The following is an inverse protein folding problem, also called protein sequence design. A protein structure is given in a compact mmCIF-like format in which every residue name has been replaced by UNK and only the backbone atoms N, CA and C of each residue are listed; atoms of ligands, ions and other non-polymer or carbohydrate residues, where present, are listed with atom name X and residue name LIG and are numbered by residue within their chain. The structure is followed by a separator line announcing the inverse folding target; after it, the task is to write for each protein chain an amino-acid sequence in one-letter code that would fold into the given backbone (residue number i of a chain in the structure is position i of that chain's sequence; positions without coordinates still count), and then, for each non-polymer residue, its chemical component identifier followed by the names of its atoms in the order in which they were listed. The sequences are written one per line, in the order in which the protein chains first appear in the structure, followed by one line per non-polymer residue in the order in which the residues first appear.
data_IF_352878455075
#
_entry.id   IF_352878455075
#
_cell.length_a   1.000
_cell.length_b   1.000
_cell.length_c   1.000
_cell.angle_alpha   90.00
_cell.angle_beta   90.00
_cell.angle_gamma   90.00
#
_symmetry.space_group_name_H-M   'P 1'
#
loop_
_entity.id
_entity.type
_entity.pdbx_description
1 polymer ?
#
# COMPACT_ATOMS: atom_id res chain seq x y z
N UNK A 1 1.35 5.03 -18.71
CA UNK A 1 0.41 4.41 -17.81
C UNK A 1 1.10 3.07 -16.69
N UNK A 2 1.47 3.79 -15.87
CA UNK A 2 2.21 2.57 -14.86
C UNK A 2 1.20 2.05 -14.26
N UNK A 3 1.70 0.03 -14.49
CA UNK A 3 1.25 -0.80 -14.00
C UNK A 3 1.35 -0.92 -12.06
N UNK A 4 0.87 0.08 -11.39
CA UNK A 4 1.67 0.32 -10.16
C UNK A 4 0.64 -0.06 -8.96
N UNK A 5 -0.81 -0.08 -9.24
CA UNK A 5 -1.74 -0.49 -8.40
C UNK A 5 -1.94 -2.31 -9.07
N UNK A 6 -1.38 -2.42 -9.89
CA UNK A 6 -2.03 -3.79 -10.64
C UNK A 6 -1.54 -5.29 -9.49
N UNK A 7 -0.91 -5.01 -8.52
CA UNK A 7 -0.41 -5.91 -7.51
C UNK A 7 -1.16 -5.43 -6.50
N UNK A 8 -1.98 -6.91 -5.85
CA UNK A 8 -2.64 -6.39 -4.34
C UNK A 8 -1.84 -6.32 -3.62
N UNK A 9 -0.44 -6.86 -3.48
CA UNK A 9 0.34 -6.63 -2.33
C UNK A 9 0.47 -4.86 -1.97
N UNK A 10 1.18 -4.47 -3.38
CA UNK A 10 1.60 -2.89 -3.39
C UNK A 10 0.35 -2.02 -2.96
N UNK A 11 -0.68 -2.51 -3.48
CA UNK A 11 -2.20 -1.70 -2.92
C UNK A 11 -2.44 -1.60 -1.18
N UNK A 12 -2.26 -2.98 -0.66
CA UNK A 12 -2.28 -3.61 0.41
C UNK A 12 -1.15 -2.81 1.59
N UNK A 13 0.05 -2.81 0.94
CA UNK A 13 1.07 -1.65 1.53
C UNK A 13 0.56 0.12 1.80
N UNK A 14 0.50 0.35 0.54
CA UNK A 14 -0.51 1.83 0.59
C UNK A 14 -1.52 2.16 1.40
N UNK A 15 -2.33 1.16 1.36
CA UNK A 15 -3.25 0.97 2.27
C UNK A 15 -2.94 0.75 4.08
N UNK A 16 -2.15 0.52 4.13
CA UNK A 16 -1.65 0.27 5.84
C UNK A 16 -1.11 1.50 6.20
N UNK A 17 -0.25 1.85 5.01
CA UNK A 17 0.29 2.98 5.38
C UNK A 17 0.11 4.58 5.66
N UNK A 18 -1.00 4.40 4.87
CA UNK A 18 -2.44 5.80 4.68
C UNK A 18 -3.27 5.86 6.29
N UNK A 19 -3.44 3.93 6.87
CA UNK A 19 -4.19 3.73 7.88
C UNK A 19 -2.97 4.17 9.03
N UNK A 20 -2.13 3.45 9.13
CA UNK A 20 -0.60 3.93 10.54
C UNK A 20 -0.31 5.52 10.75
N UNK A 21 -0.31 6.30 9.15
CA UNK A 21 0.40 7.85 9.12
C UNK A 21 1.62 7.28 8.62
N UNK A 22 2.99 6.94 9.88
CA UNK A 22 4.23 6.58 9.43
C UNK A 22 4.89 5.01 10.01
N UNK A 23 4.22 3.93 9.63
CA UNK A 23 4.72 2.88 9.93
C UNK A 23 5.77 2.22 9.82
N UNK A 24 6.53 1.56 10.81
CA UNK A 24 7.77 0.69 10.00
C UNK A 24 7.69 0.03 8.98
N UNK A 25 8.41 -0.48 8.16
CA UNK A 25 8.41 -1.47 7.16
C UNK A 25 7.97 -2.75 7.90
N UNK A 26 8.22 -2.97 8.77
CA UNK A 26 8.24 -4.21 9.51
C UNK A 26 6.60 -4.64 10.12
N UNK A 27 6.09 -3.51 10.64
CA UNK A 27 5.14 -3.39 11.40
C UNK A 27 3.96 -3.61 9.60
N UNK A 28 4.01 -2.48 8.55
CA UNK A 28 2.83 -2.73 7.28
C UNK A 28 3.43 -4.78 7.35
N UNK A 29 4.85 -5.17 6.86
CA UNK A 29 4.13 -6.11 6.96
C UNK A 29 3.52 -7.21 7.34
N UNK A 30 3.44 -7.08 8.82
CA UNK A 30 3.20 -8.06 9.83
C UNK A 30 1.43 -7.73 9.64
N UNK A 31 1.47 -6.39 9.42
CA UNK A 31 -0.51 -6.06 9.27
C UNK A 31 -1.05 -6.83 8.14
N UNK A 32 -0.42 -6.81 6.84
CA UNK A 32 -0.99 -7.45 5.63
C UNK A 32 -0.71 -8.78 6.01
N UNK A 33 0.25 -9.91 6.39
CA UNK A 33 0.00 -10.93 7.04
C UNK A 33 -1.09 -11.61 7.83
N UNK A 34 -0.96 -10.70 8.09
CA UNK A 34 -2.23 -11.17 9.61
C UNK A 34 -3.55 -11.09 9.09
N UNK A 35 -3.98 -10.06 8.05
CA UNK A 35 -5.19 -9.63 7.43
C UNK A 35 -5.41 -10.79 6.44
N UNK A 36 -4.05 -11.34 5.64
CA UNK A 36 -4.31 -12.32 4.81
C UNK A 36 -3.94 -13.87 5.01
N UNK A 37 -4.16 -13.64 6.83
CA UNK A 37 -3.83 -15.29 7.45
C UNK A 37 -2.52 -15.91 6.61
N UNK A 38 -1.44 -15.69 5.84
CA UNK A 38 -0.51 -15.95 5.38
C UNK A 38 0.43 -15.43 5.58
N UNK A 39 1.94 -16.17 5.52
CA UNK A 39 3.37 -14.94 5.50
C UNK A 39 3.77 -14.89 4.02
N UNK A 40 4.28 -13.66 3.94
CA UNK A 40 5.06 -12.77 2.76
C UNK A 40 6.63 -13.23 3.15
N UNK A 41 6.77 -13.83 1.69
CA UNK A 41 8.13 -14.04 2.09
C UNK A 41 9.40 -12.54 2.00
N UNK A 42 10.38 -12.49 2.80
CA UNK A 42 10.93 -10.82 2.63
C UNK A 42 11.54 -10.49 1.57
N UNK A 43 11.80 -11.11 0.50
CA UNK A 43 11.80 -10.43 -0.66
C UNK A 43 10.92 -10.45 -1.91
N UNK A 44 9.82 -10.95 -1.20
CA UNK A 44 8.46 -10.27 -2.17
C UNK A 44 8.25 -9.44 -1.96
N UNK A 45 8.46 -8.53 -0.42
CA UNK A 45 7.73 -7.97 0.16
C UNK A 45 8.59 -6.86 0.17
N UNK A 46 9.76 -6.99 0.09
CA UNK A 46 10.66 -5.62 -0.37
C UNK A 46 10.79 -5.48 -1.70
N UNK A 47 10.45 -6.20 -2.02
CA UNK A 47 10.34 -6.05 -3.95
C UNK A 47 9.19 -5.27 -4.17
N UNK A 48 8.12 -5.16 -3.40
CA UNK A 48 6.88 -4.41 -3.85
C UNK A 48 6.99 -2.95 -3.13
N UNK A 49 8.01 -3.11 -1.87
CA UNK A 49 7.86 -1.53 -1.60
C UNK A 49 8.94 -1.25 -1.93
N UNK A 50 10.35 -1.33 -2.36
CA UNK A 50 10.96 -0.80 -3.43
C UNK A 50 10.41 -0.59 -4.94
N UNK A 51 9.35 -1.47 -5.59
CA UNK A 51 8.58 -0.95 -6.58
C UNK A 51 8.12 0.86 -6.59
N UNK A 52 7.61 0.70 -5.03
CA UNK A 52 6.62 1.75 -4.87
C UNK A 52 7.34 3.10 -4.49
N UNK A 53 8.45 3.03 -3.73
CA UNK A 53 9.29 3.78 -4.23
C UNK A 53 10.41 4.63 -5.32
N UNK A 54 10.47 3.27 -6.23
CA UNK A 54 11.03 3.84 -7.36
C UNK A 54 9.72 4.47 -8.78
N UNK A 55 8.56 4.77 -8.09
CA UNK A 55 7.19 5.22 -8.70
C UNK A 55 6.96 6.35 -8.29
N UNK A 56 7.79 7.02 -6.79
CA UNK A 56 7.44 8.32 -5.83
C UNK A 56 6.15 8.26 -5.56
N UNK A 57 5.55 7.08 -4.65
CA UNK A 57 4.24 6.51 -4.08
C UNK A 57 4.72 6.85 -2.53
N UNK A 58 5.78 6.16 -2.41
CA UNK A 58 6.15 5.95 -1.06
C UNK A 58 7.26 6.55 -0.65
N UNK A 59 7.99 7.07 0.33
CA UNK A 59 9.20 7.26 0.64
C UNK A 59 9.31 6.94 1.84
N UNK A 60 10.98 6.73 2.36
CA UNK A 60 11.65 5.89 3.38
C UNK A 60 12.07 7.18 4.64
N UNK A 61 11.71 7.56 5.58
CA UNK A 61 12.47 8.36 6.62
C UNK A 61 12.67 7.17 7.64
N UNK A 62 14.36 7.77 7.70
CA UNK A 62 15.18 7.20 8.67
C UNK A 62 14.56 7.33 10.18
N UNK A 63 14.00 6.60 11.08
CA UNK A 63 13.83 6.58 12.21
C UNK A 63 14.50 5.39 13.32
N UNK A 64 15.91 6.19 13.38
CA UNK A 64 16.86 5.18 15.04
C UNK A 64 17.02 3.43 14.00
N UNK A 65 16.54 2.81 14.32
CA UNK A 65 17.00 1.50 13.96
C UNK A 65 15.60 0.48 12.85
N UNK A 66 14.68 1.57 12.93
CA UNK A 66 14.09 1.17 11.56
C UNK A 66 13.58 2.14 10.76
N UNK A 67 13.36 1.60 9.19
CA UNK A 67 12.85 2.89 8.04
C UNK A 67 11.53 2.81 8.79
N UNK A 68 10.95 4.49 8.70
CA UNK A 68 9.10 4.35 8.37
C UNK A 68 9.02 4.59 6.95
N UNK A 69 7.60 4.35 6.62
CA UNK A 69 7.25 4.27 5.61
C UNK A 69 6.12 5.45 5.23
N UNK A 70 5.88 6.72 4.06
CA UNK A 70 5.13 7.52 4.30
C UNK A 70 4.45 7.23 2.95
N UNK A 71 3.66 8.09 2.37
CA UNK A 71 3.05 8.33 1.13
C UNK A 71 3.33 9.59 0.93
N UNK A 72 4.05 9.75 -0.34
CA UNK A 72 4.40 11.03 -1.13
C UNK A 72 2.88 11.46 -1.34
N UNK A 73 2.64 12.70 -1.76
CA UNK A 73 1.43 13.70 -1.93
C UNK A 73 0.82 12.55 -3.30
N UNK A 74 1.80 12.55 -4.20
CA UNK A 74 1.62 11.71 -5.81
C UNK A 74 0.86 10.30 -5.16
N UNK A 75 1.65 9.72 -4.22
CA UNK A 75 1.09 8.31 -3.38
C UNK A 75 -0.10 8.66 -2.92
N UNK A 76 -0.24 9.35 -2.11
CA UNK A 76 -1.71 9.66 -1.19
C UNK A 76 -2.91 9.64 -2.79
N UNK A 77 -2.46 10.71 -3.44
CA UNK A 77 -3.69 11.14 -4.64
C UNK A 77 -4.08 10.38 -5.41
N UNK A 78 -3.19 9.38 -5.48
CA UNK A 78 -3.63 7.98 -6.38
C UNK A 78 -4.51 6.88 -6.05
N UNK A 79 -3.86 6.85 -4.20
CA UNK A 79 -4.36 5.46 -3.48
C UNK A 79 -5.92 6.31 -3.55
N UNK A 80 -6.39 7.23 -3.34
CA UNK A 80 -7.65 8.33 -3.69
C UNK A 80 -7.89 7.69 -4.54
N UNK A 81 -7.51 8.02 -5.89
CA UNK A 81 -8.27 7.91 -7.13
C UNK A 81 -8.78 6.36 -7.24
N UNK A 82 -7.91 5.74 -6.33
CA UNK A 82 -8.27 4.02 -6.78
C UNK A 82 -9.16 3.95 -5.89
N UNK A 83 -9.34 4.08 -4.75
CA UNK A 83 -10.57 4.00 -3.59
C UNK A 83 -11.78 4.66 -4.21
N UNK A 84 -11.77 5.61 -4.72
CA UNK A 84 -13.00 6.03 -5.22
C UNK A 84 -13.53 5.34 -6.70
N UNK A 85 -12.49 4.80 -7.45
CA UNK A 85 -13.03 3.93 -8.58
C UNK A 85 -13.28 2.56 -8.17
N UNK A 86 -13.03 2.03 -7.02
CA UNK A 86 -13.68 0.99 -6.36
C UNK A 86 -15.04 1.07 -5.75
N UNK A 87 -15.03 2.05 -5.01
CA UNK A 87 -16.20 2.61 -4.37
C UNK A 87 -17.33 2.68 -5.34
N UNK A 88 -17.15 3.37 -6.19
CA UNK A 88 -17.84 3.74 -7.76
C UNK A 88 -18.95 2.20 -8.22
N UNK A 89 -17.73 1.25 -8.91
CA UNK A 89 -18.07 -0.16 -9.08
C UNK A 89 -18.79 -0.69 -7.94
N UNK A 90 -18.46 -0.99 -6.48
CA UNK A 90 -18.91 -1.65 -5.65
C UNK A 90 -20.37 -0.70 -5.65
N UNK A 91 -20.73 0.31 -5.89
CA UNK A 91 -21.71 0.67 -5.60
C UNK A 91 -22.83 0.01 -6.10
N UNK A 92 -22.44 0.37 -7.73
CA UNK A 92 -23.21 -0.10 -8.99
C UNK A 92 -23.55 -1.51 -8.87
N UNK A 93 -22.71 -2.55 -8.34
CA UNK A 93 -23.05 -3.59 -7.97
C UNK A 93 -24.15 -4.14 -6.64
N UNK A 94 -23.84 -3.22 -5.29
CA UNK A 94 -24.92 -3.65 -4.17
C UNK A 94 -26.31 -2.79 -5.00
N UNK A 95 -26.28 -1.91 -5.71
CA UNK A 95 -27.59 -1.50 -6.18
C UNK A 95 -28.45 -2.41 -7.33
N UNK A 96 -27.28 -3.11 -7.74
CA UNK A 96 -28.13 -4.36 -8.87
C UNK A 96 -28.66 -5.61 -8.43
N UNK A 97 -28.25 -5.78 -6.85
CA UNK A 97 -28.51 -6.81 -5.87
C UNK A 97 -30.00 -6.72 -5.46
#
# INVERSE_FOLDING_TARGET
MSKWLQSGLRRDVCVVVASEGDPTQQSVKRAIERKNDDRIRPKRFNGAVRKLENANIITREPDGVHDRLLLTDAGEQRLREHREWERERLSDWEDAV
#
